data_IF_993933181537
#
_entry.id   IF_993933181537
#
_cell.length_a   1.000
_cell.length_b   1.000
_cell.length_c   1.000
_cell.angle_alpha   90.00
_cell.angle_beta   90.00
_cell.angle_gamma   90.00
#
_symmetry.space_group_name_H-M   'P 1'
#
loop_
_entity.id
_entity.type
_entity.pdbx_description
1 polymer ?
#
# COMPACT_ATOMS: atom_id res chain seq x y z
N UNK A 1 -14.80 1.48 20.21
CA UNK A 1 -15.81 0.90 19.64
C UNK A 1 -16.00 -0.10 18.34
N UNK A 2 -14.99 0.28 17.45
CA UNK A 2 -14.75 -1.24 16.50
C UNK A 2 -14.17 -2.53 16.82
N UNK A 3 -13.19 -2.12 18.14
CA UNK A 3 -12.77 -3.09 18.84
C UNK A 3 -13.44 -4.02 19.62
N UNK A 4 -14.21 -3.62 20.10
CA UNK A 4 -15.54 -4.18 21.40
C UNK A 4 -16.57 -5.10 20.25
N UNK A 5 -16.44 -4.75 19.14
CA UNK A 5 -17.74 -5.86 18.29
C UNK A 5 -16.76 -7.04 17.52
N UNK A 6 -15.41 -6.79 17.60
CA UNK A 6 -14.48 -7.55 16.31
C UNK A 6 -13.95 -8.47 17.37
N UNK A 7 -13.62 -9.82 17.51
CA UNK A 7 -13.01 -10.53 18.43
C UNK A 7 -11.51 -10.34 17.80
N UNK A 8 -11.16 -10.07 16.98
CA UNK A 8 -9.29 -10.16 16.52
C UNK A 8 -9.42 -9.03 16.42
N UNK A 9 -7.93 -8.45 16.09
CA UNK A 9 -7.16 -6.92 15.11
C UNK A 9 -7.54 -7.27 14.12
N UNK A 10 -8.40 -6.47 13.56
CA UNK A 10 -8.54 -6.32 11.66
C UNK A 10 -7.30 -5.90 11.41
N UNK A 11 -7.33 -6.13 9.82
CA UNK A 11 -6.77 -5.40 9.25
C UNK A 11 -6.76 -4.81 8.31
N UNK A 12 -6.08 -3.79 7.52
CA UNK A 12 -6.51 -2.69 6.40
C UNK A 12 -6.60 -3.31 4.85
N UNK A 13 -7.13 -2.78 4.45
CA UNK A 13 -7.44 -3.09 2.61
C UNK A 13 -7.48 -1.80 2.06
N UNK A 14 -6.64 -1.08 1.47
CA UNK A 14 -6.56 0.19 1.26
C UNK A 14 -6.42 0.23 -0.45
N UNK A 15 -7.66 0.90 -0.81
CA UNK A 15 -8.11 0.99 -2.42
C UNK A 15 -7.45 2.40 -2.52
N UNK A 16 -6.32 2.51 -2.80
CA UNK A 16 -5.39 4.27 -3.27
C UNK A 16 -4.74 4.34 -4.48
N UNK A 17 -4.32 5.60 -4.83
CA UNK A 17 -3.51 6.16 -5.66
C UNK A 17 -1.99 6.33 -4.74
N UNK A 18 -1.84 6.99 -3.40
CA UNK A 18 -0.68 6.88 -3.12
C UNK A 18 -0.64 5.50 -1.97
N UNK A 19 0.70 5.50 -1.05
CA UNK A 19 0.51 4.28 -0.28
C UNK A 19 0.09 4.52 1.05
N UNK A 20 0.25 5.73 1.66
CA UNK A 20 0.13 6.19 2.59
C UNK A 20 0.79 5.27 3.78
N UNK A 21 1.76 4.95 3.55
CA UNK A 21 2.97 4.08 4.25
C UNK A 21 4.02 4.77 5.04
N UNK A 22 3.64 6.06 5.30
CA UNK A 22 4.76 6.74 5.78
C UNK A 22 4.97 6.76 7.19
N UNK A 23 5.83 6.59 7.31
CA UNK A 23 6.35 6.39 9.23
C UNK A 23 5.72 7.75 10.27
N UNK A 24 4.49 7.04 10.88
CA UNK A 24 4.28 8.24 12.35
C UNK A 24 5.00 8.94 12.73
N UNK A 25 4.72 10.62 13.02
CA UNK A 25 5.63 11.62 13.24
C UNK A 25 6.83 11.38 12.86
N UNK A 26 7.24 10.98 11.89
CA UNK A 26 8.85 11.01 11.11
C UNK A 26 9.30 12.17 10.94
N UNK A 27 8.15 12.67 9.86
CA UNK A 27 8.52 14.56 9.66
C UNK A 27 8.75 14.93 10.49
N UNK A 28 7.61 14.82 11.89
CA UNK A 28 7.32 16.27 12.03
C UNK A 28 8.55 16.27 13.56
N UNK A 29 9.12 15.41 13.87
CA UNK A 29 10.32 15.25 14.86
C UNK A 29 11.96 15.17 13.96
N UNK A 30 11.72 14.79 12.78
CA UNK A 30 13.00 15.48 11.41
C UNK A 30 12.84 16.42 11.58
N UNK A 31 12.03 17.00 11.25
CA UNK A 31 11.72 18.71 11.22
C UNK A 31 12.35 19.83 12.86
N UNK A 32 11.85 18.91 14.09
CA UNK A 32 12.17 19.93 14.93
C UNK A 32 13.82 19.10 15.33
N UNK A 33 14.19 18.54 15.46
CA UNK A 33 15.68 18.27 15.48
C UNK A 33 16.53 18.39 14.64
N UNK A 34 17.33 19.66 14.79
CA UNK A 34 18.00 20.35 13.95
C UNK A 34 19.39 20.31 14.01
N UNK A 35 19.80 19.83 15.39
CA UNK A 35 20.99 20.14 16.19
C UNK A 35 22.23 18.90 16.14
N UNK A 36 21.06 17.72 15.60
CA UNK A 36 22.14 16.37 15.88
C UNK A 36 23.55 16.63 15.11
N UNK A 37 24.30 15.75 15.47
CA UNK A 37 25.56 15.57 15.32
C UNK A 37 25.88 14.89 14.18
N UNK A 38 25.39 14.32 13.12
CA UNK A 38 25.22 13.03 12.22
C UNK A 38 23.99 13.03 12.11
N UNK A 39 23.71 11.98 11.09
CA UNK A 39 22.63 11.45 10.66
C UNK A 39 22.24 9.84 11.45
N UNK A 40 22.86 9.31 12.38
CA UNK A 40 22.81 8.27 13.07
C UNK A 40 22.13 8.94 14.36
N UNK A 41 22.38 10.14 14.91
CA UNK A 41 22.03 10.54 16.60
C UNK A 41 20.90 11.06 15.90
N UNK A 42 20.45 11.91 14.93
CA UNK A 42 19.50 12.55 14.80
C UNK A 42 18.17 11.71 14.38
N UNK A 43 18.55 9.93 13.76
CA UNK A 43 17.50 8.96 13.85
C UNK A 43 17.05 8.32 14.72
N UNK A 44 18.06 8.33 15.73
CA UNK A 44 18.16 7.39 16.81
C UNK A 44 16.96 8.48 17.91
N UNK A 45 17.26 9.63 17.45
CA UNK A 45 16.55 10.57 18.62
C UNK A 45 15.11 10.94 18.39
N UNK A 46 14.99 10.75 17.32
CA UNK A 46 13.53 10.59 16.05
C UNK A 46 12.68 9.69 16.49
N UNK A 47 13.49 8.06 16.53
CA UNK A 47 12.85 6.95 16.73
C UNK A 47 12.74 7.08 18.13
N UNK A 48 13.20 7.42 19.30
CA UNK A 48 12.94 7.55 20.77
C UNK A 48 11.99 8.52 20.80
N UNK A 49 11.59 9.52 20.70
CA UNK A 49 10.90 10.65 20.30
C UNK A 49 9.46 10.00 20.52
N UNK A 50 9.36 9.30 18.85
CA UNK A 50 8.24 8.37 18.47
C UNK A 50 7.60 7.56 19.15
N UNK A 51 9.00 6.91 19.83
CA UNK A 51 8.54 5.67 21.00
C UNK A 51 7.89 6.06 22.10
N UNK A 52 8.46 6.78 22.33
CA UNK A 52 7.74 7.36 23.84
C UNK A 52 6.47 7.73 23.77
N UNK A 53 6.05 8.75 22.69
CA UNK A 53 4.62 9.44 21.47
C UNK A 53 3.52 8.16 21.86
N UNK A 54 3.83 7.10 21.15
CA UNK A 54 3.60 5.80 21.32
C UNK A 54 2.74 4.98 22.13
N UNK A 55 3.87 5.17 22.98
CA UNK A 55 4.09 4.62 24.30
C UNK A 55 2.58 5.09 25.34
N UNK A 56 2.66 6.60 25.26
CA UNK A 56 1.67 7.63 26.11
C UNK A 56 0.39 7.31 25.31
N UNK A 57 0.51 7.29 23.85
CA UNK A 57 -1.06 7.05 22.60
C UNK A 57 -1.81 5.57 23.68
N UNK A 58 -0.65 4.78 23.75
CA UNK A 58 -1.29 3.45 24.04
C UNK A 58 -1.83 3.12 25.34
N UNK A 59 -1.53 4.00 26.20
CA UNK A 59 -1.18 4.25 27.52
C UNK A 59 -3.10 4.66 27.83
N UNK A 60 -3.28 6.28 26.98
CA UNK A 60 -4.20 7.01 26.76
C UNK A 60 -5.99 5.83 25.65
N UNK A 61 -5.12 4.63 25.07
CA UNK A 61 -6.36 4.41 24.44
C UNK A 61 -6.61 2.92 25.46
N UNK A 62 -5.73 2.83 26.27
CA UNK A 62 -6.58 1.40 27.07
C UNK A 62 -7.47 2.21 28.46
N UNK A 63 -7.17 3.43 28.51
CA UNK A 63 -8.37 4.27 29.31
C UNK A 63 -9.40 5.24 28.79
N UNK A 64 -9.40 4.78 27.52
CA UNK A 64 -10.60 5.91 26.28
C UNK A 64 -10.22 6.99 26.68
N UNK A 65 -9.33 7.34 27.28
CA UNK A 65 -8.87 9.29 26.97
C UNK A 65 -8.85 9.74 25.90
N UNK A 66 -10.02 9.73 24.97
CA UNK A 66 -9.77 10.59 23.90
C UNK A 66 -9.38 12.04 24.13
N UNK A 67 -9.96 12.72 24.63
CA UNK A 67 -9.52 14.11 24.51
C UNK A 67 -8.29 14.60 25.05
N UNK A 68 -7.37 13.57 25.72
CA UNK A 68 -5.91 13.79 26.52
C UNK A 68 -5.30 13.36 24.81
N UNK A 69 -5.83 12.42 23.94
CA UNK A 69 -5.08 11.51 22.45
C UNK A 69 -5.35 12.56 21.57
N UNK A 70 -5.96 14.02 21.55
CA UNK A 70 -6.38 14.11 20.32
C UNK A 70 -5.47 15.32 20.54
N UNK A 71 -5.05 16.17 20.80
CA UNK A 71 -3.96 17.19 20.98
C UNK A 71 -2.41 16.59 20.95
N UNK A 72 -2.24 14.57 20.89
CA UNK A 72 -1.32 14.41 20.44
C UNK A 72 -1.07 13.89 19.33
N UNK A 73 -2.41 14.12 18.42
CA UNK A 73 -2.57 12.98 17.24
C UNK A 73 -2.19 14.09 16.23
N UNK A 74 -2.49 16.11 16.75
CA UNK A 74 -3.11 16.90 15.77
C UNK A 74 -1.85 17.52 14.88
N UNK A 75 -0.05 16.58 14.82
CA UNK A 75 0.78 17.09 14.03
C UNK A 75 1.08 15.47 13.42
N UNK A 76 0.19 14.58 13.42
CA UNK A 76 0.35 13.49 12.12
C UNK A 76 -0.43 14.01 11.11
N UNK A 77 0.06 12.92 10.02
CA UNK A 77 -0.05 13.37 8.84
C UNK A 77 -0.97 12.76 8.02
N UNK A 78 -1.71 12.76 6.79
CA UNK A 78 -2.87 11.65 6.66
C UNK A 78 -1.93 10.51 6.27
N UNK A 79 -0.72 10.86 5.60
CA UNK A 79 -0.11 9.70 4.88
C UNK A 79 0.60 8.87 6.02
N UNK A 80 0.79 8.81 7.32
CA UNK A 80 1.01 8.42 8.56
C UNK A 80 0.23 7.87 9.25
N UNK A 81 -1.24 7.76 9.18
CA UNK A 81 -2.28 6.85 9.88
C UNK A 81 -2.32 5.61 9.93
N UNK A 82 -1.64 4.86 8.64
CA UNK A 82 -1.51 3.22 8.99
C UNK A 82 -0.86 2.57 9.89
N UNK A 83 0.43 3.38 9.77
CA UNK A 83 1.67 2.85 10.85
C UNK A 83 0.96 3.05 11.93
N UNK A 84 0.76 4.44 12.24
CA UNK A 84 0.27 4.80 13.93
C UNK A 84 -1.03 3.44 14.17
N UNK A 85 -1.46 3.37 13.35
CA UNK A 85 -2.48 2.43 13.83
C UNK A 85 -2.16 1.03 13.52
N UNK A 86 -1.12 0.55 13.38
CA UNK A 86 -0.87 -0.47 13.44
C UNK A 86 0.36 -0.70 14.55
N UNK A 87 0.88 0.62 14.76
CA UNK A 87 1.49 0.80 15.82
C UNK A 87 0.73 0.37 17.44
N UNK A 88 -0.20 1.21 17.37
CA UNK A 88 -0.97 1.05 18.65
C UNK A 88 -2.09 -0.41 18.77
N UNK A 89 -1.34 -1.20 17.98
CA UNK A 89 -2.29 -2.45 17.53
C UNK A 89 -3.81 -2.40 17.37
N UNK A 90 -4.56 -1.40 17.06
CA UNK A 90 -5.51 -1.16 16.32
C UNK A 90 -5.59 -1.98 15.20
N UNK A 91 -4.93 -1.91 14.28
CA UNK A 91 -4.43 -3.06 13.03
C UNK A 91 -3.58 -3.52 13.38
N UNK A 92 -4.09 -5.24 12.54
CA UNK A 92 -2.54 -6.07 12.88
C UNK A 92 -1.48 -5.72 11.73
N UNK A 93 -2.11 -5.38 10.42
CA UNK A 93 -1.32 -5.31 9.31
C UNK A 93 -2.12 -4.29 8.18
N UNK A 94 -1.51 -3.70 7.04
CA UNK A 94 -2.18 -3.09 6.12
C UNK A 94 -1.62 -4.14 4.48
N UNK A 95 -2.59 -3.74 3.97
CA UNK A 95 -2.58 -3.94 2.26
C UNK A 95 -3.11 -2.63 1.82
N UNK A 96 -2.46 -2.54 0.98
CA UNK A 96 -2.41 -1.34 -0.22
C UNK A 96 -2.78 -1.89 -1.70
N UNK A 97 -3.76 -1.72 -2.12
CA UNK A 97 -4.44 -1.93 -3.78
C UNK A 97 -4.26 -0.43 -4.60
N UNK A 98 -2.90 -0.62 -4.86
CA UNK A 98 -2.89 0.64 -5.83
C UNK A 98 -3.68 1.14 -6.70
N UNK A 99 -3.91 2.13 -7.45
CA UNK A 99 -4.09 2.56 -8.73
C UNK A 99 -2.69 3.03 -9.55
N UNK A 100 -2.84 3.06 -10.76
CA UNK A 100 -1.19 3.73 -11.25
C UNK A 100 -0.26 4.29 -10.75
N UNK A 101 0.36 4.74 -10.86
CA UNK A 101 1.96 5.51 -10.63
C UNK A 101 1.81 5.49 -9.11
N UNK A 102 2.34 3.97 -8.30
CA UNK A 102 3.31 4.32 -7.06
C UNK A 102 4.03 4.88 -7.17
N UNK A 103 4.52 5.75 -6.41
CA UNK A 103 5.48 6.35 -5.93
C UNK A 103 6.79 5.36 -4.90
N UNK A 104 5.91 4.28 -4.14
CA UNK A 104 6.91 3.62 -3.41
C UNK A 104 6.81 2.31 -4.09
N UNK A 105 7.97 1.55 -4.30
CA UNK A 105 8.10 0.30 -4.54
C UNK A 105 6.90 -0.78 -3.95
N UNK A 106 6.37 -1.82 -4.68
CA UNK A 106 5.61 -2.66 -4.55
C UNK A 106 6.57 -3.67 -3.31
N UNK A 107 5.55 -4.32 -2.56
CA UNK A 107 6.37 -5.39 -1.43
C UNK A 107 6.75 -6.64 -2.93
N UNK A 108 8.24 -6.85 -2.34
CA UNK A 108 8.94 -7.79 -3.13
C UNK A 108 9.00 -9.30 -2.64
N UNK A 109 8.52 -9.91 -3.74
CA UNK A 109 8.47 -11.31 -3.61
C UNK A 109 10.05 -11.66 -2.91
N UNK A 110 10.01 -13.01 -2.29
CA UNK A 110 11.52 -13.79 -1.55
C UNK A 110 12.14 -14.55 -2.76
N UNK A 111 11.84 -14.73 -4.01
CA UNK A 111 12.75 -14.78 -5.25
C UNK A 111 13.16 -13.36 -6.10
N UNK A 112 12.78 -12.27 -5.79
CA UNK A 112 13.62 -11.29 -6.44
C UNK A 112 14.56 -10.48 -5.13
N UNK A 113 13.94 -10.74 -3.85
CA UNK A 113 15.18 -10.37 -2.78
C UNK A 113 16.13 -11.47 -2.93
N UNK A 114 16.33 -12.63 -3.55
CA UNK A 114 17.03 -13.85 -3.45
C UNK A 114 18.32 -12.91 -4.60
N UNK A 115 17.70 -12.61 -6.28
CA UNK A 115 18.40 -12.35 -6.52
C UNK A 115 18.67 -10.69 -7.00
N UNK A 116 18.76 -10.18 -5.57
CA UNK A 116 18.76 -9.00 -5.79
C UNK A 116 20.18 -9.60 -4.59
N UNK A 117 20.01 -10.00 -3.77
CA UNK A 117 20.77 -10.60 -3.10
C UNK A 117 22.33 -11.09 -3.71
N UNK A 118 22.14 -12.05 -4.59
CA UNK A 118 23.11 -12.48 -5.57
C UNK A 118 23.54 -11.21 -6.39
N UNK A 119 22.74 -10.50 -7.14
CA UNK A 119 23.30 -9.61 -8.12
C UNK A 119 23.94 -8.68 -7.43
N UNK A 120 23.64 -8.18 -5.71
CA UNK A 120 24.74 -7.51 -5.31
C UNK A 120 26.07 -8.18 -4.71
N UNK A 121 25.79 -9.36 -4.36
CA UNK A 121 27.35 -10.23 -4.46
C UNK A 121 28.34 -10.08 -5.35
N UNK A 122 27.50 -10.36 -6.71
CA UNK A 122 28.44 -10.26 -8.02
C UNK A 122 29.07 -8.94 -8.75
N UNK A 123 28.27 -8.26 -8.55
CA UNK A 123 28.96 -6.89 -8.68
C UNK A 123 30.17 -6.60 -7.66
N UNK A 124 29.76 -6.94 -5.86
CA UNK A 124 30.90 -6.96 -5.35
C UNK A 124 31.83 -7.47 -5.57
N UNK A 125 31.99 -9.01 -6.03
CA UNK A 125 33.11 -9.82 -6.55
C UNK A 125 33.77 -9.18 -7.55
N UNK A 126 32.72 -8.73 -9.04
CA UNK A 126 33.63 -7.77 -9.93
C UNK A 126 34.54 -7.00 -9.57
N UNK A 127 33.53 -6.10 -9.19
CA UNK A 127 34.63 -4.81 -8.02
C UNK A 127 36.18 -5.31 -7.54
N UNK A 128 35.59 -5.99 -6.66
CA UNK A 128 37.19 -7.10 -5.91
C UNK A 128 38.17 -7.45 -6.68
N UNK A 129 37.81 -8.34 -7.87
CA UNK A 129 38.49 -8.89 -8.75
C UNK A 129 39.26 -7.66 -9.60
N UNK A 130 38.73 -6.58 -10.03
CA UNK A 130 39.07 -5.41 -10.84
C UNK A 130 39.99 -4.89 -9.69
N UNK A 131 40.04 -4.53 -8.62
CA UNK A 131 40.79 -3.74 -7.45
C UNK A 131 41.77 -4.58 -7.25
N UNK A 132 41.88 -5.43 -7.24
CA UNK A 132 42.88 -6.84 -6.75
C UNK A 132 43.35 -7.17 -8.39
N UNK A 133 43.23 -6.64 -9.24
CA UNK A 133 43.78 -7.27 -10.61
C UNK A 133 44.01 -8.89 -10.99
N UNK A 134 43.10 -9.61 -10.31
CA UNK A 134 42.97 -11.04 -10.64
C UNK A 134 41.73 -11.16 -11.83
N UNK A 135 41.71 -10.91 -12.85
CA UNK A 135 40.60 -10.86 -13.76
C UNK A 135 40.80 -11.98 -14.62
N UNK A 136 41.16 -13.03 -13.95
CA UNK A 136 40.92 -14.34 -14.37
C UNK A 136 39.78 -14.84 -13.30
N UNK A 137 39.17 -14.28 -12.42
CA UNK A 137 38.43 -14.51 -11.48
C UNK A 137 37.07 -13.99 -12.29
N UNK A 138 37.17 -13.14 -13.08
CA UNK A 138 35.98 -12.53 -13.60
C UNK A 138 35.51 -13.46 -14.79
N UNK A 139 36.24 -14.63 -15.23
CA UNK A 139 35.95 -15.32 -15.95
C UNK A 139 34.99 -16.48 -15.64
N UNK A 140 34.86 -16.70 -14.54
CA UNK A 140 34.44 -17.79 -13.30
C UNK A 140 33.41 -17.38 -13.10
N UNK A 141 32.98 -16.14 -12.57
CA UNK A 141 31.84 -15.16 -11.79
C UNK A 141 30.47 -15.61 -13.24
N UNK A 142 29.35 -16.18 -12.57
CA UNK A 142 28.14 -16.16 -13.09
C UNK A 142 27.32 -15.25 -12.80
N UNK A 143 27.16 -14.74 -13.71
CA UNK A 143 26.07 -13.43 -14.02
C UNK A 143 24.38 -14.30 -13.12
N UNK A 144 24.17 -13.73 -12.24
CA UNK A 144 22.42 -14.09 -11.74
C UNK A 144 21.53 -14.21 -13.08
N UNK A 145 20.76 -14.85 -13.08
CA UNK A 145 19.70 -14.87 -14.33
C UNK A 145 18.49 -14.23 -13.56
N UNK A 146 17.79 -12.77 -13.70
CA UNK A 146 16.57 -12.48 -13.38
C UNK A 146 15.56 -13.83 -13.07
N UNK A 147 15.15 -13.56 -11.98
CA UNK A 147 13.77 -15.13 -12.18
C UNK A 147 12.34 -14.89 -13.31
N UNK A 148 12.08 -14.99 -14.10
CA UNK A 148 11.10 -14.66 -14.80
C UNK A 148 10.05 -15.27 -14.55
N UNK A 149 8.56 -14.07 -14.13
CA UNK A 149 7.20 -14.68 -13.53
C UNK A 149 6.48 -15.88 -13.86
N UNK A 150 6.73 -15.91 -15.54
CA UNK A 150 6.07 -16.98 -15.83
C UNK A 150 6.51 -18.43 -15.78
N UNK A 151 7.80 -18.53 -15.32
CA UNK A 151 8.48 -19.55 -14.67
C UNK A 151 7.53 -19.87 -13.02
N UNK A 152 7.24 -18.96 -12.55
CA UNK A 152 6.99 -19.30 -11.24
C UNK A 152 5.29 -19.79 -10.79
N UNK A 153 5.47 -20.78 -11.84
CA UNK A 153 3.58 -21.14 -11.75
C UNK A 153 3.10 -21.51 -10.51
N UNK A 154 3.64 -21.80 -9.08
CA UNK A 154 2.82 -21.49 -7.30
C UNK A 154 3.46 -20.69 -6.84
N UNK A 155 2.51 -19.98 -6.06
CA UNK A 155 3.00 -19.56 -4.94
C UNK A 155 4.01 -18.64 -4.86
N UNK A 156 3.81 -17.23 -4.98
CA UNK A 156 5.38 -16.31 -4.47
C UNK A 156 5.17 -16.53 -2.87
N UNK A 157 6.29 -16.41 -2.72
CA UNK A 157 6.78 -16.32 -1.04
C UNK A 157 7.10 -15.15 -0.81
N UNK A 158 6.06 -14.62 0.23
CA UNK A 158 6.99 -13.30 0.65
C UNK A 158 6.82 -13.36 2.11
N UNK A 159 7.72 -12.56 2.72
CA UNK A 159 8.35 -12.02 4.52
C UNK A 159 7.57 -11.15 4.91
N UNK A 160 6.63 -10.94 5.63
CA UNK A 160 5.85 -9.72 6.51
C UNK A 160 7.36 -8.65 6.52
N UNK A 161 6.64 -7.28 5.95
CA UNK A 161 7.46 -5.96 6.12
C UNK A 161 7.70 -5.50 7.70
N UNK A 162 8.38 -5.43 7.84
CA UNK A 162 8.86 -4.83 9.38
C UNK A 162 8.03 -4.06 9.86
N UNK A 163 7.35 -3.34 8.73
CA UNK A 163 6.39 -2.02 9.59
C UNK A 163 4.83 -2.36 8.98
N UNK A 164 4.50 -3.85 8.64
CA UNK A 164 3.62 -4.84 8.44
C UNK A 164 2.82 -4.20 7.47
N UNK A 165 3.30 -3.65 6.66
CA UNK A 165 2.30 -2.69 5.92
C UNK A 165 2.90 -3.33 3.84
N UNK A 166 1.82 -3.95 3.33
CA UNK A 166 2.26 -4.67 2.33
C UNK A 166 1.71 -3.33 1.19
N UNK A 167 2.36 -3.35 -0.33
CA UNK A 167 1.74 -3.00 -1.19
C UNK A 167 2.05 -3.89 -2.57
N UNK A 168 0.46 -4.10 -3.15
CA UNK A 168 0.49 -4.88 -3.88
C UNK A 168 0.97 -4.56 -5.07
N UNK A 169 2.20 -5.08 -6.03
CA UNK A 169 2.53 -4.82 -7.25
C UNK A 169 1.09 -4.66 -8.06
N UNK A 170 1.36 -3.36 -8.90
CA UNK A 170 -0.07 -3.46 -9.75
C UNK A 170 0.37 -4.51 -10.90
N UNK A 171 -0.62 -5.18 -11.74
CA UNK A 171 -0.27 -6.30 -12.50
C UNK A 171 -0.45 -5.01 -14.19
N UNK A 172 0.45 -4.03 -14.69
CA UNK A 172 0.46 -3.66 -15.80
C UNK A 172 1.55 -3.70 -16.17
N UNK A 173 1.30 -4.01 -17.52
CA UNK A 173 2.16 -4.87 -18.61
C UNK A 173 2.29 -3.64 -19.92
N UNK A 174 3.02 -2.60 -19.37
CA UNK A 174 2.63 -1.62 -20.94
C UNK A 174 4.34 -1.44 -20.70
N UNK A 175 5.29 -1.66 -19.76
CA UNK A 175 6.57 -1.55 -20.13
C UNK A 175 6.87 -2.29 -21.27
N UNK A 176 7.45 -1.05 -22.19
CA UNK A 176 8.24 -1.29 -23.33
C UNK A 176 7.26 -0.91 -24.86
N UNK A 177 6.26 -0.46 -24.14
CA UNK A 177 5.46 0.01 -25.18
C UNK A 177 5.50 1.46 -26.02
N UNK A 178 5.36 2.23 -27.19
CA UNK A 178 5.58 3.28 -27.45
C UNK A 178 5.15 4.29 -26.68
N UNK A 179 5.04 5.07 -26.25
CA UNK A 179 4.48 6.74 -25.66
C UNK A 179 2.90 6.45 -25.94
N UNK A 180 2.69 6.47 -27.29
CA UNK A 180 0.80 6.49 -27.54
C UNK A 180 0.42 5.12 -26.85
N UNK A 181 0.79 4.01 -27.07
CA UNK A 181 0.54 2.94 -26.90
C UNK A 181 0.54 2.92 -25.05
N UNK A 182 1.92 2.79 -24.61
CA UNK A 182 1.69 3.44 -23.15
C UNK A 182 0.54 4.19 -22.10
N UNK A 183 0.19 5.30 -23.18
CA UNK A 183 -0.80 6.21 -22.47
C UNK A 183 -2.07 5.89 -22.66
N UNK A 184 -2.55 4.41 -23.83
CA UNK A 184 -3.63 3.66 -23.81
C UNK A 184 -3.75 2.97 -22.93
N UNK A 185 -2.74 2.20 -22.75
CA UNK A 185 -2.36 1.45 -21.61
C UNK A 185 -2.66 1.49 -20.37
N UNK A 186 -2.50 2.39 -19.78
CA UNK A 186 -2.62 3.44 -18.80
C UNK A 186 -3.94 4.08 -18.10
N UNK A 187 -4.86 4.13 -19.68
CA UNK A 187 -5.74 4.55 -19.54
C UNK A 187 -6.47 3.56 -19.49
N UNK A 188 -6.55 2.52 -20.33
CA UNK A 188 -7.30 1.07 -20.29
C UNK A 188 -7.18 0.68 -18.79
N UNK A 189 -5.76 0.63 -17.69
CA UNK A 189 -5.91 0.48 -16.67
C UNK A 189 -6.32 1.37 -15.50
N UNK A 190 -6.24 2.47 -15.97
CA UNK A 190 -6.77 3.38 -14.85
C UNK A 190 -8.53 3.37 -14.96
N UNK A 191 -8.88 2.97 -16.14
CA UNK A 191 -10.84 2.73 -16.16
C UNK A 191 -11.38 1.53 -15.64
N UNK A 192 -10.29 0.54 -15.20
CA UNK A 192 -10.80 -0.59 -13.89
C UNK A 192 -10.28 -1.45 -13.24
N UNK A 193 -10.13 -0.09 -12.66
CA UNK A 193 -9.09 0.20 -10.94
C UNK A 193 -10.08 -1.09 -10.10
N UNK A 194 -11.79 -1.18 -10.26
CA UNK A 194 -12.70 -2.32 -9.31
C UNK A 194 -13.61 -2.72 -10.53
N UNK A 195 -12.88 -2.92 -11.72
CA UNK A 195 -13.24 -3.81 -12.68
C UNK A 195 -13.18 -5.64 -11.99
N UNK A 196 -14.08 -6.32 -12.10
CA UNK A 196 -14.02 -7.74 -11.39
C UNK A 196 -12.18 -8.25 -11.78
N UNK A 197 -11.89 -8.22 -13.22
CA UNK A 197 -10.84 -9.10 -13.77
C UNK A 197 -9.44 -8.29 -12.87
N UNK A 198 -9.27 -6.91 -13.22
CA UNK A 198 -8.58 -6.22 -12.22
C UNK A 198 -8.51 -6.71 -10.94
N UNK A 199 -9.99 -6.40 -10.14
CA UNK A 199 -9.28 -6.65 -8.78
C UNK A 199 -9.35 -7.64 -7.82
N UNK A 200 -9.86 -9.14 -8.85
CA UNK A 200 -9.55 -10.29 -8.75
C UNK A 200 -8.29 -10.28 -8.67
N UNK A 201 -7.18 -9.62 -9.57
CA UNK A 201 -5.94 -10.45 -9.54
C UNK A 201 -4.68 -9.48 -8.26
N UNK A 202 -5.51 -8.39 -7.75
CA UNK A 202 -4.86 -7.42 -7.19
C UNK A 202 -5.24 -8.27 -5.92
N UNK A 203 -6.48 -9.10 -5.45
CA UNK A 203 -6.85 -9.62 -4.17
C UNK A 203 -6.08 -10.66 -4.45
N UNK A 204 -6.28 -11.54 -5.46
CA UNK A 204 -4.52 -12.77 -5.54
C UNK A 204 -3.89 -12.84 -4.97
N UNK A 205 -2.96 -11.62 -5.33
CA UNK A 205 -1.85 -11.31 -4.97
C UNK A 205 -1.37 -10.91 -3.69
N UNK A 206 -2.34 -9.83 -2.96
CA UNK A 206 -2.54 -9.71 -1.66
C UNK A 206 -2.95 -11.19 -1.14
N UNK A 207 -3.56 -11.97 -0.85
CA UNK A 207 -3.78 -13.55 -0.53
C UNK A 207 -2.39 -14.21 -0.58
N UNK A 208 -1.35 -14.29 -1.69
CA UNK A 208 -0.55 -14.82 -1.97
C UNK A 208 0.17 -14.26 -0.58
N UNK A 209 0.58 -12.99 -0.59
CA UNK A 209 1.12 -12.08 0.24
C UNK A 209 1.00 -12.39 2.10
N UNK A 210 -0.34 -13.01 2.36
CA UNK A 210 -1.02 -12.88 3.96
C UNK A 210 -0.75 -14.62 3.93
N UNK A 211 -1.43 -15.53 3.00
CA UNK A 211 -0.89 -16.50 3.11
C UNK A 211 0.35 -17.31 3.88
N UNK A 212 1.41 -16.85 2.90
CA UNK A 212 2.72 -17.14 3.14
C UNK A 212 3.45 -16.57 4.10
N UNK A 213 3.06 -15.28 4.78
CA UNK A 213 3.37 -14.57 6.28
C UNK A 213 2.50 -14.50 7.55
N UNK A 214 1.02 -14.85 7.28
CA UNK A 214 -0.28 -15.00 8.31
C UNK A 214 -0.74 -16.64 8.41
N UNK A 215 -0.94 -17.31 7.26
CA UNK A 215 -1.02 -18.54 6.84
C UNK A 215 -3.02 -18.33 6.45
N UNK A 216 -3.38 -17.01 6.41
CA UNK A 216 -4.86 -16.71 6.00
C UNK A 216 -4.87 -16.33 4.26
N UNK A 217 -6.18 -15.85 3.81
CA UNK A 217 -6.23 -15.33 2.91
C UNK A 217 -7.36 -13.74 3.41
N UNK A 218 -6.59 -13.16 2.66
CA UNK A 218 -6.91 -11.71 3.02
C UNK A 218 -8.23 -11.17 3.18
N UNK A 219 -9.22 -11.86 2.14
CA UNK A 219 -10.69 -11.71 2.87
C UNK A 219 -11.19 -12.58 3.95
N UNK A 220 -10.28 -13.61 4.01
CA UNK A 220 -10.84 -14.67 5.31
C UNK A 220 -11.01 -14.31 6.48
N UNK A 221 -10.15 -12.90 6.84
CA UNK A 221 -10.08 -12.59 8.12
C UNK A 221 -10.66 -11.23 8.44
N UNK A 222 -11.25 -10.54 9.11
CA UNK A 222 -11.66 -9.13 9.67
C UNK A 222 -10.95 -8.19 8.97
N UNK A 223 -11.69 -7.49 8.09
CA UNK A 223 -10.69 -5.95 7.77
C UNK A 223 -11.45 -4.88 7.48
N UNK A 224 -10.99 -3.53 7.46
CA UNK A 224 -11.56 -2.24 7.12
C UNK A 224 -10.77 -2.07 5.97
N UNK A 225 -12.28 -1.97 5.30
CA UNK A 225 -12.11 -1.06 3.57
C UNK A 225 -11.77 0.17 4.06
N UNK A 226 -10.73 0.37 3.23
CA UNK A 226 -10.18 2.06 3.23
C UNK A 226 -10.54 2.40 1.88
N UNK A 227 -11.16 3.58 1.25
CA UNK A 227 -11.13 3.95 -0.27
C UNK A 227 -11.16 5.41 0.37
N UNK A 228 -9.85 5.56 -0.57
CA UNK A 228 -9.44 6.85 -1.14
C UNK A 228 -10.11 7.15 -2.17
N UNK A 229 -10.84 8.57 -2.57
CA UNK A 229 -11.16 8.91 -3.75
C UNK A 229 -10.39 8.96 -5.01
N UNK A 230 -8.85 9.51 -4.72
CA UNK A 230 -8.05 9.75 -6.09
C UNK A 230 -7.76 8.40 -6.32
N UNK A 231 -8.02 7.26 -5.73
CA UNK A 231 -7.71 6.00 -6.04
C UNK A 231 -8.42 5.59 -7.91
N UNK A 232 -9.76 7.05 -8.03
CA UNK A 232 -10.04 6.86 -9.35
C UNK A 232 -9.86 8.11 -10.32
N UNK A 233 -9.41 7.76 -11.15
CA UNK A 233 -8.67 8.64 -12.15
C UNK A 233 -9.89 9.46 -13.29
N UNK A 234 -11.02 8.59 -13.27
CA UNK A 234 -11.58 8.99 -14.50
C UNK A 234 -13.52 8.23 -14.10
N UNK A 235 -14.51 8.70 -15.00
CA UNK A 235 -15.71 8.28 -14.72
C UNK A 235 -15.77 6.65 -14.83
N UNK A 236 -15.29 6.02 -16.02
CA UNK A 236 -15.03 4.83 -16.35
C UNK A 236 -14.46 3.64 -14.87
N UNK A 237 -13.73 4.57 -14.28
CA UNK A 237 -12.95 3.92 -12.99
C UNK A 237 -14.08 3.82 -11.93
N UNK A 238 -14.85 4.50 -11.38
CA UNK A 238 -15.63 3.95 -10.35
C UNK A 238 -17.13 3.33 -10.63
N UNK A 239 -17.33 3.52 -11.90
CA UNK A 239 -18.56 2.86 -13.05
C UNK A 239 -18.05 1.90 -13.87
N UNK A 240 -17.57 0.65 -13.60
CA UNK A 240 -16.92 -0.21 -14.59
C UNK A 240 -18.47 -1.54 -14.97
N UNK A 241 -17.32 -2.37 -16.02
CA UNK A 241 -18.78 -3.45 -16.53
C UNK A 241 -19.06 -3.97 -15.53
N UNK A 242 -18.08 -4.72 -14.66
CA UNK A 242 -18.33 -5.74 -13.59
C UNK A 242 -17.38 -5.51 -12.33
N UNK A 243 -18.41 -5.58 -11.26
CA UNK A 243 -18.21 -5.25 -9.86
C UNK A 243 -18.22 -6.06 -9.00
N UNK A 244 -18.92 -7.20 -9.25
CA UNK A 244 -18.70 -8.26 -8.00
C UNK A 244 -18.29 -8.57 -6.96
N UNK A 245 -16.70 -8.37 -7.30
CA UNK A 245 -15.32 -8.65 -6.56
C UNK A 245 -15.26 -7.38 -5.36
N UNK A 246 -15.61 -6.09 -6.41
CA UNK A 246 -16.24 -4.99 -5.35
C UNK A 246 -16.79 -5.37 -4.22
N UNK A 247 -17.90 -5.73 -5.29
CA UNK A 247 -19.08 -6.03 -4.12
C UNK A 247 -19.53 -6.85 -2.86
N UNK A 248 -17.96 -7.60 -3.53
CA UNK A 248 -17.52 -8.97 -2.37
C UNK A 248 -16.96 -7.85 -1.15
N UNK A 249 -15.49 -7.30 -1.58
CA UNK A 249 -14.78 -6.45 -0.39
C UNK A 249 -15.81 -5.61 0.20
N UNK A 250 -17.14 -4.89 -0.22
CA UNK A 250 -18.01 -3.84 0.60
C UNK A 250 -18.28 -4.75 1.53
N UNK A 251 -19.18 -5.99 1.04
CA UNK A 251 -20.17 -6.75 1.85
C UNK A 251 -19.38 -7.65 3.08
N UNK A 252 -17.81 -8.01 2.76
CA UNK A 252 -17.15 -8.67 3.87
C UNK A 252 -16.66 -8.05 5.15
N UNK A 253 -16.12 -6.40 4.29
CA UNK A 253 -15.73 -5.32 5.34
C UNK A 253 -16.84 -5.28 6.93
N UNK A 254 -16.02 -5.15 7.73
CA UNK A 254 -16.46 -5.18 9.37
C UNK A 254 -16.38 -3.29 9.45
N UNK A 255 -15.85 -2.47 8.61
CA UNK A 255 -16.05 -0.87 8.31
C UNK A 255 -15.53 -0.56 7.33
N UNK A 256 -16.04 0.64 6.66
CA UNK A 256 -15.88 1.13 5.45
C UNK A 256 -15.19 2.41 5.69
N UNK A 257 -13.77 3.11 5.54
CA UNK A 257 -13.36 4.47 5.54
C UNK A 257 -13.56 5.05 3.95
N UNK A 258 -14.01 6.31 4.49
CA UNK A 258 -13.64 7.03 3.01
C UNK A 258 -12.53 8.37 3.44
N UNK A 259 -11.54 8.62 2.48
CA UNK A 259 -10.91 9.50 2.29
C UNK A 259 -11.08 10.60 1.10
N UNK A 260 -11.85 11.71 1.40
CA UNK A 260 -12.22 12.80 0.79
C UNK A 260 -10.87 13.31 -0.12
N UNK A 261 -9.57 13.67 0.03
CA UNK A 261 -9.05 14.55 -0.70
C UNK A 261 -8.94 15.64 -2.18
N UNK A 262 -9.39 16.23 -2.01
CA UNK A 262 -10.44 17.03 -3.03
C UNK A 262 -9.60 17.35 -3.66
N UNK A 263 -8.45 17.80 -3.26
CA UNK A 263 -7.29 18.22 -4.33
C UNK A 263 -6.26 17.46 -4.97
N UNK A 264 -6.53 16.05 -4.30
CA UNK A 264 -5.51 15.02 -5.17
C UNK A 264 -6.50 14.29 -5.83
N UNK A 265 -7.54 14.36 -5.90
CA UNK A 265 -8.98 14.32 -6.88
C UNK A 265 -8.73 14.72 -7.96
N UNK A 266 -8.31 16.42 -8.42
CA UNK A 266 -8.11 17.00 -9.44
C UNK A 266 -7.07 17.31 -9.83
N UNK A 267 -5.67 16.52 -9.10
CA UNK A 267 -4.54 16.27 -9.55
C UNK A 267 -4.38 14.98 -9.89
N UNK A 268 -5.07 13.62 -9.98
CA UNK A 268 -4.90 12.69 -10.45
C UNK A 268 -5.91 12.30 -11.64
N UNK A 269 -6.81 13.12 -11.72
CA UNK A 269 -7.78 13.01 -12.99
C UNK A 269 -7.09 12.83 -13.85
N UNK A 270 -7.41 12.20 -14.94
CA UNK A 270 -7.09 12.11 -16.56
C UNK A 270 -7.40 13.58 -16.97
N UNK A 271 -6.83 13.84 -18.23
CA UNK A 271 -7.16 15.42 -18.91
C UNK A 271 -8.67 15.33 -19.32
N UNK A 272 -8.74 14.33 -20.03
CA UNK A 272 -10.22 14.26 -20.64
C UNK A 272 -11.68 14.45 -20.28
N UNK A 273 -10.98 14.47 -18.33
CA UNK A 273 -12.25 14.55 -17.52
C UNK A 273 -12.42 15.66 -17.42
N UNK A 274 -13.91 16.22 -16.93
CA UNK A 274 -14.17 17.45 -16.82
C UNK A 274 -13.83 17.84 -15.55
N UNK A 275 -13.53 18.92 -15.00
CA UNK A 275 -13.85 19.17 -13.44
C UNK A 275 -14.68 19.63 -12.59
N UNK A 276 -15.52 20.07 -13.86
CA UNK A 276 -16.71 20.40 -13.13
C UNK A 276 -17.84 19.14 -12.94
N UNK A 277 -17.66 17.70 -13.79
CA UNK A 277 -18.37 16.53 -13.50
C UNK A 277 -17.60 15.57 -12.75
N UNK A 278 -16.15 15.84 -12.52
CA UNK A 278 -15.64 14.87 -12.29
C UNK A 278 -14.56 15.58 -11.05
N UNK A 279 -14.97 15.52 -9.82
CA UNK A 279 -14.69 15.82 -8.38
C UNK A 279 -14.96 14.79 -7.21
N UNK A 280 -14.06 15.24 -6.17
CA UNK A 280 -14.64 14.25 -4.99
C UNK A 280 -16.10 14.49 -4.57
N UNK A 281 -17.06 15.55 -4.95
CA UNK A 281 -18.55 15.00 -4.75
C UNK A 281 -19.30 13.91 -5.16
N UNK A 282 -18.90 14.05 -6.92
CA UNK A 282 -19.12 12.72 -7.92
C UNK A 282 -18.91 11.65 -7.08
N UNK A 283 -17.89 11.52 -6.92
CA UNK A 283 -17.44 10.10 -6.84
C UNK A 283 -17.85 9.47 -5.29
N UNK A 284 -17.71 10.51 -4.25
CA UNK A 284 -18.35 10.02 -3.13
C UNK A 284 -19.81 9.77 -3.21
N UNK A 285 -20.66 10.09 -4.31
CA UNK A 285 -22.26 10.21 -4.46
C UNK A 285 -22.13 8.47 -5.20
N UNK A 286 -21.26 8.46 -6.51
CA UNK A 286 -21.21 7.43 -6.83
C UNK A 286 -20.73 5.86 -6.28
N UNK A 287 -20.03 6.29 -5.04
CA UNK A 287 -19.26 5.36 -4.35
C UNK A 287 -20.58 4.64 -3.06
N UNK A 288 -21.05 5.60 -2.76
CA UNK A 288 -22.27 5.59 -1.72
C UNK A 288 -23.40 4.72 -2.43
N UNK A 289 -24.05 4.88 -3.67
CA UNK A 289 -24.89 3.91 -4.59
C UNK A 289 -23.74 2.38 -4.61
N UNK A 290 -22.57 2.24 -4.93
CA UNK A 290 -22.16 0.96 -4.75
C UNK A 290 -21.84 0.33 -3.52
N UNK A 291 -22.18 0.91 -1.95
CA UNK A 291 -22.17 0.71 -0.55
C UNK A 291 -23.41 0.10 -0.39
N UNK A 292 -24.24 1.15 -1.06
CA UNK A 292 -25.84 0.71 -1.07
C UNK A 292 -26.33 -0.28 -1.38
N UNK A 293 -26.18 -0.78 -2.63
CA UNK A 293 -26.41 -1.81 -3.84
C UNK A 293 -25.05 -2.80 -3.30
N UNK A 294 -24.64 -2.83 -3.02
CA UNK A 294 -23.36 -4.05 -2.42
C UNK A 294 -24.43 -4.90 -1.24
N UNK A 295 -24.28 -3.93 -0.19
CA UNK A 295 -25.12 -4.05 1.26
C UNK A 295 -26.69 -4.38 1.19
N UNK A 296 -27.46 -3.98 0.49
CA UNK A 296 -28.79 -4.10 0.09
C UNK A 296 -29.32 -5.67 -0.46
N UNK A 297 -28.58 -6.32 -1.63
CA UNK A 297 -28.66 -7.46 -2.14
C UNK A 297 -28.68 -9.18 -0.95
N UNK A 298 -28.70 -8.56 -0.45
CA UNK A 298 -28.45 -9.84 1.36
C UNK A 298 -29.84 -9.79 1.38
N UNK A 299 -30.56 -8.97 1.11
CA UNK A 299 -32.24 -8.91 1.80
C UNK A 299 -33.09 -9.89 1.14
#
# INVERSE_FOLDING_TARGET
MIKERIQSTPHLITLDHHTDTMKAFRLYYGTQIQQARDCEQKHYEIESKISLLILKLKELAEVYNYDQMEPLLKDLRNDEHIDLSIKLGILSYSITLPSSNMIEPPTESNLIKEYRQKQTEYDRNIKEAFNSGQLDKLKTLIEPSYPYEDDLSFIKTYTMPTDKMFIVEPNIKCDGLSSADEDSCMHAYNSNVIDDCFLFNQIGLASSMTITTTGKVVTEEPYILDIDLDYFHNTKSINPRNYECFYALIRHAQAITIAKESACVLMGKEEAENEYSFNSDFLLSELKKHIYIATSRNK
#
